data_IF_762638885246
#
_entry.id   IF_762638885246
#
_cell.length_a   1.000
_cell.length_b   1.000
_cell.length_c   1.000
_cell.angle_alpha   90.00
_cell.angle_beta   90.00
_cell.angle_gamma   90.00
#
_symmetry.space_group_name_H-M   'P 1'
#
loop_
_entity.id
_entity.type
_entity.pdbx_description
1 polymer ?
#
# COMPACT_ATOMS: atom_id res chain seq x y z
N UNK A 1 -3.38 -27.77 14.58
CA UNK A 1 -3.88 -26.59 15.72
C UNK A 1 -4.85 -25.93 14.96
N UNK A 2 -6.11 -26.19 15.67
CA UNK A 2 -7.35 -25.56 15.21
C UNK A 2 -7.50 -24.15 15.92
N UNK A 3 -7.71 -23.18 14.88
CA UNK A 3 -7.66 -21.52 15.86
C UNK A 3 -9.41 -22.03 16.04
N UNK A 4 -10.02 -21.44 17.28
CA UNK A 4 -10.63 -21.49 17.89
C UNK A 4 -11.60 -20.21 16.59
N UNK A 5 -12.43 -20.83 16.38
CA UNK A 5 -13.61 -19.87 15.29
C UNK A 5 -13.73 -18.41 15.94
N UNK A 6 -14.14 -18.50 17.35
CA UNK A 6 -14.23 -17.10 17.55
C UNK A 6 -13.32 -16.06 17.90
N UNK A 7 -11.98 -16.55 18.09
CA UNK A 7 -10.82 -15.67 17.83
C UNK A 7 -10.80 -15.50 16.10
N UNK A 8 -10.64 -16.07 15.50
CA UNK A 8 -11.32 -15.68 14.18
C UNK A 8 -12.11 -14.96 13.53
N UNK A 9 -13.04 -15.33 13.86
CA UNK A 9 -14.09 -14.02 13.65
C UNK A 9 -13.46 -12.88 14.11
N UNK A 10 -13.13 -12.58 15.56
CA UNK A 10 -12.83 -11.52 16.17
C UNK A 10 -11.90 -10.33 15.23
N UNK A 11 -10.93 -11.49 15.15
CA UNK A 11 -9.61 -10.90 14.12
C UNK A 11 -10.12 -9.95 12.88
N UNK A 12 -10.78 -10.71 11.88
CA UNK A 12 -11.83 -10.36 11.14
C UNK A 12 -12.25 -9.40 10.79
N UNK A 13 -13.60 -9.00 12.45
CA UNK A 13 -13.91 -8.13 12.52
C UNK A 13 -12.66 -7.07 12.96
N UNK A 14 -11.83 -6.68 13.46
CA UNK A 14 -11.09 -5.87 13.93
C UNK A 14 -10.32 -5.75 12.18
N UNK A 15 -10.01 -6.09 11.45
CA UNK A 15 -9.07 -5.95 10.34
C UNK A 15 -10.47 -5.24 9.29
N UNK A 16 -12.06 -5.37 9.80
CA UNK A 16 -12.41 -4.50 8.49
C UNK A 16 -12.67 -3.30 9.40
N UNK A 17 -12.56 -2.60 10.47
CA UNK A 17 -12.62 -1.64 11.51
C UNK A 17 -11.29 -0.81 10.80
N UNK A 18 -9.84 -1.14 10.49
CA UNK A 18 -8.51 -0.90 10.07
C UNK A 18 -9.21 0.12 8.93
N UNK A 19 -8.10 0.67 9.12
CA UNK A 19 -8.21 1.79 7.50
C UNK A 19 -7.22 1.85 6.64
N UNK A 20 -6.26 0.89 6.97
CA UNK A 20 -5.25 -0.23 5.93
C UNK A 20 -6.00 -0.94 5.19
N UNK A 21 -5.84 -0.62 4.07
CA UNK A 21 -6.70 -2.27 3.11
C UNK A 21 -5.67 -3.48 3.35
N UNK A 22 -6.55 -4.61 3.42
CA UNK A 22 -5.90 -5.94 3.49
C UNK A 22 -6.68 -6.53 2.34
N UNK A 23 -5.63 -7.49 1.80
CA UNK A 23 -5.57 -8.48 0.65
C UNK A 23 -4.76 -9.78 1.32
N UNK A 24 -5.41 -10.87 1.25
CA UNK A 24 -4.50 -12.17 1.57
C UNK A 24 -4.95 -12.92 0.40
N UNK A 25 -3.83 -13.39 -0.52
CA UNK A 25 -4.12 -14.49 -1.73
C UNK A 25 -3.15 -15.51 -1.75
N UNK A 26 -4.00 -16.49 -1.87
CA UNK A 26 -3.00 -18.11 -2.06
C UNK A 26 -1.90 -18.18 -2.73
N UNK A 27 -1.38 -19.11 -2.20
CA UNK A 27 -0.06 -19.88 -3.19
C UNK A 27 -0.01 -20.04 -4.07
N UNK A 28 -1.52 -20.10 -4.93
CA UNK A 28 -2.09 -19.93 -6.55
C UNK A 28 -2.61 -18.78 -7.21
N UNK A 29 -1.55 -17.40 -6.70
CA UNK A 29 -2.56 -16.48 -6.55
C UNK A 29 -3.55 -15.63 -6.14
N UNK A 30 -4.71 -16.83 -5.83
CA UNK A 30 -6.27 -16.36 -6.09
C UNK A 30 -6.46 -15.51 -4.25
N UNK A 31 -7.13 -14.81 -4.51
CA UNK A 31 -8.02 -13.69 -3.51
C UNK A 31 -8.37 -14.62 -2.29
N UNK A 32 -8.42 -15.19 -1.05
CA UNK A 32 -8.80 -15.74 -0.26
C UNK A 32 -9.37 -14.69 0.72
N UNK A 33 -8.76 -13.12 0.53
CA UNK A 33 -9.38 -12.67 1.71
C UNK A 33 -9.49 -10.65 1.05
N UNK A 34 -10.42 -10.46 1.68
CA UNK A 34 -10.16 -9.04 1.24
C UNK A 34 -10.85 -8.18 3.09
N UNK A 35 -10.52 -7.17 3.14
CA UNK A 35 -11.23 -6.15 4.32
C UNK A 35 -12.12 -5.01 3.41
N UNK A 36 -12.85 -4.66 4.43
CA UNK A 36 -14.09 -3.82 4.23
C UNK A 36 -13.82 -2.47 3.19
N UNK A 37 -12.25 -2.15 3.94
CA UNK A 37 -11.62 -1.00 3.38
C UNK A 37 -11.00 -0.85 1.99
N UNK A 38 -10.67 -2.11 1.25
CA UNK A 38 -10.49 -2.56 0.29
C UNK A 38 -11.44 -2.25 -0.68
N UNK A 39 -12.53 -3.17 -0.42
CA UNK A 39 -14.22 -3.83 -0.58
C UNK A 39 -14.44 -2.03 -1.69
N UNK A 40 -14.67 -1.14 -0.27
CA UNK A 40 -15.28 0.25 -0.33
C UNK A 40 -14.67 1.10 -1.42
N UNK A 41 -13.56 0.72 -1.50
CA UNK A 41 -12.33 1.86 -2.33
C UNK A 41 -12.39 1.36 -3.27
N UNK A 42 -12.30 0.18 -3.99
CA UNK A 42 -12.02 0.03 -5.36
C UNK A 42 -13.77 -0.46 -6.11
N UNK A 43 -14.82 -0.53 -5.01
CA UNK A 43 -16.56 -0.20 -5.99
C UNK A 43 -16.56 1.35 -6.50
N UNK A 44 -15.74 2.48 -5.58
CA UNK A 44 -15.95 3.77 -6.00
C UNK A 44 -15.56 3.75 -7.82
N UNK A 45 -14.25 2.75 -7.92
CA UNK A 45 -13.29 2.98 -9.28
C UNK A 45 -14.34 2.33 -10.57
N UNK A 46 -15.13 1.23 -9.56
CA UNK A 46 -15.78 0.28 -10.48
C UNK A 46 -14.62 -0.58 -10.90
N UNK A 47 -14.06 -1.10 -10.12
CA UNK A 47 -13.24 -1.98 -10.23
C UNK A 47 -13.22 -3.04 -8.92
N UNK A 48 -14.41 -3.37 -7.96
CA UNK A 48 -14.32 -4.26 -7.63
C UNK A 48 -13.52 -5.84 -7.06
N UNK A 49 -13.15 -6.22 -5.81
CA UNK A 49 -12.03 -7.11 -5.67
C UNK A 49 -12.90 -8.14 -5.60
N UNK A 50 -12.86 -9.46 -6.17
CA UNK A 50 -13.53 -10.45 -6.39
C UNK A 50 -13.28 -11.93 -5.67
N UNK A 51 -13.40 -12.20 -4.74
CA UNK A 51 -12.76 -13.60 -4.03
C UNK A 51 -12.67 -14.81 -4.97
N UNK A 52 -11.65 -15.25 -4.81
CA UNK A 52 -10.82 -16.02 -5.85
C UNK A 52 -10.47 -15.45 -7.27
N UNK A 53 -10.77 -14.52 -7.52
CA UNK A 53 -9.84 -13.69 -8.77
C UNK A 53 -8.48 -14.25 -8.77
N UNK A 54 -7.86 -14.69 -9.44
CA UNK A 54 -6.41 -13.98 -9.60
C UNK A 54 -5.58 -12.41 -9.07
N UNK A 55 -4.54 -12.64 -8.80
CA UNK A 55 -3.32 -11.30 -8.87
C UNK A 55 -3.61 -10.79 -9.77
N UNK A 56 -3.23 -11.93 -11.38
CA UNK A 56 -2.73 -11.22 -12.64
C UNK A 56 -4.19 -10.60 -13.50
N UNK A 57 -5.57 -11.36 -13.19
CA UNK A 57 -6.81 -11.01 -13.70
C UNK A 57 -6.79 -9.92 -13.10
N UNK A 58 -6.70 -9.56 -11.14
CA UNK A 58 -7.35 -8.37 -10.57
C UNK A 58 -5.66 -7.33 -11.68
N UNK A 59 -4.62 -7.12 -11.96
CA UNK A 59 -4.15 -6.35 -12.69
C UNK A 59 -4.69 -6.40 -14.32
N UNK A 60 -5.19 -6.94 -14.58
CA UNK A 60 -5.13 -6.56 -15.71
C UNK A 60 -6.59 -5.88 -15.65
N UNK A 61 -7.70 -5.88 -14.72
CA UNK A 61 -8.50 -5.07 -14.81
C UNK A 61 -8.44 -3.49 -14.32
N UNK A 62 -7.20 -3.63 -13.86
CA UNK A 62 -6.78 -2.45 -13.41
C UNK A 62 -5.95 -1.28 -14.48
N UNK A 63 -5.71 -1.96 -15.37
CA UNK A 63 -4.34 -1.92 -16.49
C UNK A 63 -5.78 -1.52 -18.14
N UNK A 64 -6.87 -1.95 -18.27
CA UNK A 64 -8.08 -2.01 -18.86
C UNK A 64 -8.72 -0.48 -18.29
N UNK A 65 -9.11 -0.58 -16.92
CA UNK A 65 -9.70 1.05 -16.81
C UNK A 65 -8.74 1.92 -16.59
N UNK A 66 -7.22 1.64 -17.18
CA UNK A 66 -5.79 3.20 -17.77
C UNK A 66 -5.60 4.02 -15.99
N UNK A 67 -6.38 3.27 -14.38
CA UNK A 67 -6.40 3.97 -13.55
C UNK A 67 -4.90 3.83 -13.14
N UNK A 68 -3.74 3.43 -13.33
CA UNK A 68 -2.38 3.86 -13.11
C UNK A 68 -1.55 3.19 -14.47
N UNK A 69 0.05 3.80 -13.92
CA UNK A 69 0.65 3.75 -15.55
C UNK A 69 1.09 2.40 -15.74
N UNK A 70 1.40 2.12 -16.90
CA UNK A 70 2.12 0.51 -17.35
C UNK A 70 3.58 0.60 -16.34
N UNK A 71 4.03 1.49 -15.93
CA UNK A 71 5.62 1.37 -15.48
C UNK A 71 4.78 1.19 -13.98
N UNK A 72 4.17 1.73 -13.20
CA UNK A 72 3.19 1.27 -11.87
C UNK A 72 2.71 -0.08 -11.59
N UNK A 73 2.10 -0.50 -12.99
CA UNK A 73 1.90 -1.90 -13.27
C UNK A 73 2.88 -3.04 -13.09
N UNK A 74 3.88 -2.61 -13.71
CA UNK A 74 5.62 -3.79 -13.64
C UNK A 74 5.77 -3.69 -12.55
N UNK A 75 6.11 -2.49 -11.87
CA UNK A 75 7.30 -2.50 -10.51
C UNK A 75 6.17 -3.20 -9.91
N UNK A 76 4.63 -2.98 -9.36
CA UNK A 76 3.87 -4.31 -8.36
C UNK A 76 3.85 -5.56 -8.76
N UNK A 77 3.63 -5.99 -10.23
CA UNK A 77 3.79 -7.03 -10.25
C UNK A 77 5.13 -7.58 -9.88
N UNK A 78 6.63 -6.77 -10.44
CA UNK A 78 7.86 -7.50 -9.84
C UNK A 78 7.76 -7.32 -8.52
N UNK A 79 7.13 -6.87 -7.69
CA UNK A 79 7.25 -6.59 -6.57
C UNK A 79 6.52 -8.15 -5.52
N UNK A 80 5.39 -7.98 -5.99
CA UNK A 80 4.57 -9.51 -6.08
C UNK A 80 5.69 -10.59 -6.30
N UNK A 81 6.27 -10.65 -7.36
CA UNK A 81 7.00 -11.81 -7.63
C UNK A 81 8.27 -11.82 -6.85
N UNK A 82 8.63 -11.05 -6.46
CA UNK A 82 10.07 -11.07 -5.00
C UNK A 82 9.68 -11.16 -4.03
N UNK A 83 8.65 -10.77 -3.45
CA UNK A 83 8.49 -11.46 -2.13
C UNK A 83 7.91 -12.88 -2.34
N UNK A 84 7.07 -13.48 -3.03
CA UNK A 84 7.33 -14.44 -3.70
C UNK A 84 8.70 -15.47 -3.55
N UNK A 85 9.59 -15.08 -4.57
CA UNK A 85 11.15 -15.57 -4.51
C UNK A 85 11.61 -15.48 -3.56
N UNK A 86 11.72 -14.13 -3.00
CA UNK A 86 13.04 -14.32 -1.70
C UNK A 86 12.23 -14.44 -0.12
N UNK A 87 10.73 -14.69 -0.33
CA UNK A 87 10.32 -15.12 1.12
C UNK A 87 10.48 -13.77 1.81
N UNK A 88 10.82 -12.95 1.39
CA UNK A 88 11.18 -11.33 2.48
C UNK A 88 10.68 -10.04 2.26
N UNK A 89 9.82 -9.45 3.01
CA UNK A 89 8.42 -8.39 2.63
C UNK A 89 9.32 -7.28 1.94
N UNK A 90 8.71 -7.16 1.13
CA UNK A 90 8.69 -6.09 -0.06
C UNK A 90 7.87 -5.12 -0.16
N UNK A 91 8.10 -3.54 0.07
CA UNK A 91 7.25 -2.28 0.22
C UNK A 91 7.24 -1.62 -1.02
N UNK A 92 6.46 -0.96 -1.37
CA UNK A 92 6.49 0.13 -2.28
C UNK A 92 5.79 1.68 -1.77
N UNK A 93 5.75 2.64 -2.58
CA UNK A 93 4.73 3.39 -2.15
C UNK A 93 4.76 4.41 -3.79
N UNK A 94 3.20 3.97 -4.02
CA UNK A 94 2.86 4.38 -5.10
C UNK A 94 1.57 5.76 -5.05
N UNK A 95 1.23 6.65 -6.35
CA UNK A 95 0.27 7.37 -6.59
C UNK A 95 -0.70 6.69 -6.83
N UNK A 96 -1.73 6.96 -6.21
CA UNK A 96 -3.05 6.20 -6.59
C UNK A 96 -4.22 6.66 -7.12
N UNK A 97 -5.16 6.25 -8.04
CA UNK A 97 -5.79 7.00 -9.11
C UNK A 97 -7.19 8.37 -8.76
N UNK A 98 -7.02 8.14 -6.91
CA UNK A 98 -7.07 9.43 -6.10
C UNK A 98 -6.37 10.68 -5.92
N UNK A 99 -5.36 10.62 -6.20
CA UNK A 99 -3.94 11.31 -6.22
C UNK A 99 -3.26 11.33 -4.77
N UNK A 100 -4.15 10.48 -3.76
CA UNK A 100 -3.58 9.99 -2.62
C UNK A 100 -2.26 8.67 -2.87
N UNK A 101 -1.33 8.87 -2.11
CA UNK A 101 0.29 7.65 -2.07
C UNK A 101 -0.44 6.75 -1.21
N UNK A 102 0.02 5.44 -1.74
CA UNK A 102 -0.76 4.40 -1.17
C UNK A 102 0.71 3.54 -0.86
N UNK A 103 1.42 2.90 0.57
CA UNK A 103 2.25 2.45 0.46
C UNK A 103 1.67 0.90 0.29
N UNK A 104 2.39 -0.12 -0.46
CA UNK A 104 1.88 -1.36 -0.91
C UNK A 104 2.98 -2.27 -0.25
N UNK A 105 2.49 -2.92 1.68
CA UNK A 105 3.77 -4.17 1.63
C UNK A 105 2.79 -5.28 1.28
N UNK A 106 4.01 -6.35 0.58
CA UNK A 106 4.03 -7.82 0.52
C UNK A 106 4.55 -8.72 1.27
N UNK A 107 4.12 -9.38 2.31
CA UNK A 107 4.39 -10.42 3.21
C UNK A 107 4.22 -11.46 2.72
N UNK A 108 4.99 -12.85 2.72
CA UNK A 108 4.71 -14.26 2.80
C UNK A 108 4.66 -14.59 3.95
N UNK A 109 3.40 -15.12 3.86
CA UNK A 109 3.21 -16.05 5.86
C UNK A 109 3.34 -17.19 5.53
N UNK A 110 4.26 -17.75 6.19
CA UNK A 110 4.38 -18.94 6.49
C UNK A 110 4.08 -20.73 5.62
N UNK A 111 2.53 -20.31 5.73
CA UNK A 111 1.69 -21.14 4.68
C UNK A 111 1.90 -20.91 3.22
N UNK A 112 2.64 -19.79 2.66
CA UNK A 112 2.91 -19.60 1.29
C UNK A 112 1.74 -18.86 0.87
N UNK A 113 1.04 -18.11 1.77
CA UNK A 113 -0.13 -16.56 0.86
C UNK A 113 0.61 -15.67 1.25
N UNK A 114 0.50 -14.87 0.65
CA UNK A 114 0.94 -13.48 0.34
C UNK A 114 -0.20 -12.52 0.78
N UNK A 115 0.16 -11.66 1.80
CA UNK A 115 -0.48 -10.44 3.10
C UNK A 115 0.02 -9.57 1.96
N UNK A 116 -0.89 -8.55 1.42
CA UNK A 116 -0.64 -7.25 0.81
C UNK A 116 -1.44 -6.35 1.90
N UNK A 117 -1.02 -5.50 2.58
CA UNK A 117 -1.34 -4.28 3.20
C UNK A 117 -1.23 -2.98 2.36
N UNK A 118 -2.30 -1.86 2.34
CA UNK A 118 -2.31 -0.92 1.73
C UNK A 118 -2.94 0.09 2.65
N UNK A 119 -1.65 1.15 2.47
CA UNK A 119 -1.85 2.27 3.65
C UNK A 119 -1.79 3.74 3.17
N UNK A 120 -2.84 3.94 3.70
CA UNK A 120 -2.82 5.55 2.78
C UNK A 120 -1.43 6.50 3.94
N UNK A 121 -0.57 7.05 2.51
CA UNK A 121 0.45 7.50 3.64
C UNK A 121 0.63 9.17 3.33
N UNK A 122 -0.50 9.56 2.24
CA UNK A 122 -0.10 10.88 1.99
C UNK A 122 -0.16 11.94 3.07
N UNK A 123 -0.52 11.94 4.17
CA UNK A 123 0.11 12.84 4.97
C UNK A 123 1.34 12.97 5.14
N UNK A 124 2.05 11.61 5.39
CA UNK A 124 3.55 11.13 5.88
C UNK A 124 4.45 11.88 4.13
N UNK A 125 3.69 11.92 3.18
CA UNK A 125 4.55 11.69 1.91
C UNK A 125 4.80 13.47 1.88
N UNK A 126 3.71 14.33 2.05
CA UNK A 126 3.08 15.65 1.79
C UNK A 126 4.28 16.43 3.28
N UNK A 127 4.39 16.27 4.27
CA UNK A 127 5.29 16.50 5.01
C UNK A 127 6.32 16.33 5.03
N UNK A 128 6.90 15.24 4.69
CA UNK A 128 8.43 15.14 4.38
C UNK A 128 8.70 15.82 3.35
N UNK A 129 8.26 16.09 1.93
CA UNK A 129 7.98 16.67 1.01
C UNK A 129 8.16 18.43 1.22
N UNK A 130 7.49 18.67 2.15
CA UNK A 130 7.61 20.39 2.77
C UNK A 130 8.66 20.22 3.79
N UNK A 131 9.34 19.32 4.78
CA UNK A 131 10.22 19.25 5.37
C UNK A 131 11.91 19.97 4.60
N UNK A 132 12.33 18.97 3.65
CA UNK A 132 12.92 18.95 2.25
C UNK A 132 13.00 20.45 2.16
N UNK A 133 11.64 20.71 1.71
CA UNK A 133 11.83 22.34 0.99
C UNK A 133 12.15 23.18 2.15
N UNK A 134 11.75 22.86 3.28
CA UNK A 134 12.26 23.91 4.31
C UNK A 134 14.03 23.97 4.72
N UNK A 135 14.01 23.02 4.72
CA UNK A 135 15.81 22.62 4.73
C UNK A 135 16.44 23.01 3.58
N UNK A 136 16.06 22.73 2.62
CA UNK A 136 16.98 23.56 0.90
C UNK A 136 16.88 25.23 1.37
N UNK A 137 15.76 25.26 2.06
CA UNK A 137 15.56 27.42 1.83
C UNK A 137 16.31 27.68 2.49
N UNK A 138 16.53 27.41 4.14
CA UNK A 138 17.80 27.55 5.35
C UNK A 138 18.78 27.55 4.79
N UNK A 139 19.26 26.04 4.46
CA UNK A 139 20.50 26.03 3.33
C UNK A 139 20.84 27.12 2.37
N UNK A 140 20.45 27.22 1.90
CA UNK A 140 20.31 28.88 0.57
C UNK A 140 20.50 30.09 1.56
N UNK A 141 19.85 29.99 2.72
CA UNK A 141 19.78 31.65 3.53
C UNK A 141 21.19 31.63 3.55
N UNK A 142 21.82 32.94 3.16
CA UNK A 142 23.20 33.39 3.52
C UNK A 142 23.60 33.46 5.22
N UNK A 143 24.71 32.96 5.44
CA UNK A 143 24.94 32.99 6.97
C UNK A 143 24.60 34.13 7.87
N UNK A 144 25.00 35.19 7.25
CA UNK A 144 24.96 36.62 7.97
C UNK A 144 23.81 36.75 8.58
N UNK A 145 22.89 36.33 7.59
CA UNK A 145 21.50 36.21 8.70
C UNK A 145 20.72 35.71 9.70
N UNK A 146 21.25 34.19 9.72
CA UNK A 146 21.27 33.61 10.58
C UNK A 146 21.90 33.60 12.17
N UNK A 147 22.75 34.40 11.58
CA UNK A 147 23.63 34.91 12.63
C UNK A 147 22.98 36.53 13.74
N UNK A 148 21.99 37.40 12.53
CA UNK A 148 21.39 38.21 12.97
C UNK A 148 20.31 37.65 13.78
N UNK A 149 19.68 36.85 14.06
CA UNK A 149 18.74 36.03 15.02
C UNK A 149 19.15 35.63 16.22
N UNK A 150 20.25 35.59 16.37
CA UNK A 150 20.77 35.11 17.61
C UNK A 150 21.19 36.21 18.66
N UNK A 151 20.85 37.40 17.76
CA UNK A 151 21.13 38.49 18.89
C UNK A 151 20.55 39.71 19.06
N UNK A 152 18.81 39.29 18.89
CA UNK A 152 18.04 40.06 19.30
C UNK A 152 17.18 39.87 20.30
#
# INVERSE_FOLDING_TARGET
>A
MEIDIQIAESLIEAFDHEETGILLWDKNDKLLYRNIDMEKRFVRLNVPYKIGESFYERIEKIRKKKLVTEKEIEERINQYKKAKKTKKPQECVVKGPTGRWIQIKDTITPSGNVLSLMTNVTKIVEQEAERKRLVNAIEEVPLGVLLWDEND
#
